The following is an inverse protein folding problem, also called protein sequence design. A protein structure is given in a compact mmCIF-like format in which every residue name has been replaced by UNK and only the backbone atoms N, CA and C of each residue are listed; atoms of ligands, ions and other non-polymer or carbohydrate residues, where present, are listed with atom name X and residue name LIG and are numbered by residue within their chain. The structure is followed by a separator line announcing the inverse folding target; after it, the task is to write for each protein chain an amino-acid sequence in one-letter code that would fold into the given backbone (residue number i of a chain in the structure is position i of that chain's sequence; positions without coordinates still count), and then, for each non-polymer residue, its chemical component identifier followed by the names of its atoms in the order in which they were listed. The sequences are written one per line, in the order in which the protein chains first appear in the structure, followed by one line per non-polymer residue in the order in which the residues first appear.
data_IF_013435599034
#
_entry.id   IF_013435599034
#
_cell.length_a   1.000
_cell.length_b   1.000
_cell.length_c   1.000
_cell.angle_alpha   90.00
_cell.angle_beta   90.00
_cell.angle_gamma   90.00
#
_symmetry.space_group_name_H-M   'P 1'
#
loop_
_entity.id
_entity.type
_entity.pdbx_description
1 polymer ?
#
# COMPACT_ATOMS: atom_id res chain seq x y z
N UNK A 1 31.96 32.97 -19.84
CA UNK A 1 31.17 33.27 -18.20
C UNK A 1 30.22 31.67 -18.20
N UNK A 2 30.18 30.83 -17.67
CA UNK A 2 29.24 29.78 -17.15
C UNK A 2 27.93 30.30 -16.62
N UNK A 3 27.06 30.31 -17.39
CA UNK A 3 25.47 30.41 -17.13
C UNK A 3 24.71 29.79 -15.44
N UNK A 4 24.75 30.74 -14.78
CA UNK A 4 24.23 29.59 -13.34
C UNK A 4 22.95 28.82 -13.87
N UNK A 5 22.92 27.41 -13.84
CA UNK A 5 22.07 26.40 -14.39
C UNK A 5 21.04 26.74 -13.30
N UNK A 6 20.06 27.78 -13.05
CA UNK A 6 18.68 27.73 -12.41
C UNK A 6 17.74 26.81 -12.28
N UNK A 7 18.22 25.36 -13.01
CA UNK A 7 17.14 24.28 -12.61
C UNK A 7 17.46 23.46 -11.31
N UNK A 8 16.16 24.13 -10.74
CA UNK A 8 16.72 23.72 -9.40
C UNK A 8 15.34 22.16 -9.01
N UNK A 9 14.45 21.74 -10.05
CA UNK A 9 13.68 20.95 -9.80
C UNK A 9 13.92 19.61 -10.70
N UNK A 10 13.41 18.36 -10.30
CA UNK A 10 13.66 17.08 -10.50
C UNK A 10 12.26 16.85 -11.21
N UNK A 11 12.49 15.92 -12.88
CA UNK A 11 11.65 15.20 -13.42
C UNK A 11 11.62 13.98 -12.05
N UNK A 12 10.12 13.35 -11.73
CA UNK A 12 9.89 12.43 -11.35
C UNK A 12 10.24 10.97 -11.89
N UNK A 13 10.17 11.02 -13.10
CA UNK A 13 10.19 9.69 -14.04
C UNK A 13 11.68 9.96 -14.36
N UNK A 14 12.92 10.64 -15.05
CA UNK A 14 14.18 10.59 -15.52
C UNK A 14 14.70 11.19 -14.84
N UNK A 15 15.01 11.52 -13.68
CA UNK A 15 15.51 12.94 -12.62
C UNK A 15 16.32 13.65 -13.25
N UNK A 16 16.14 14.25 -14.67
CA UNK A 16 16.98 15.47 -15.08
C UNK A 16 15.95 16.63 -14.42
N UNK A 17 16.91 17.68 -14.10
CA UNK A 17 17.04 19.10 -13.58
C UNK A 17 16.37 19.85 -14.72
N UNK A 18 15.22 20.21 -14.41
CA UNK A 18 14.43 21.18 -15.03
C UNK A 18 13.95 22.71 -14.43
N UNK A 19 13.37 23.18 -15.05
CA UNK A 19 12.69 24.76 -14.52
C UNK A 19 11.55 24.33 -14.16
N UNK A 20 10.52 25.19 -13.20
CA UNK A 20 9.81 24.18 -12.26
C UNK A 20 8.42 24.65 -13.88
N UNK A 21 8.67 25.15 -14.49
CA UNK A 21 7.46 25.69 -15.86
C UNK A 21 7.67 24.60 -16.76
N UNK A 22 8.51 23.96 -16.75
CA UNK A 22 8.71 22.71 -17.37
C UNK A 22 8.19 21.52 -17.27
N UNK A 23 7.85 21.05 -16.01
CA UNK A 23 7.50 20.05 -15.15
C UNK A 23 5.75 19.97 -15.13
N UNK A 24 5.15 19.08 -15.27
CA UNK A 24 4.06 18.61 -15.34
C UNK A 24 3.26 19.55 -14.07
N UNK A 25 2.27 20.16 -13.74
CA UNK A 25 1.51 20.73 -12.22
C UNK A 25 1.16 18.93 -11.80
N UNK A 26 0.64 18.21 -12.27
CA UNK A 26 0.15 17.02 -11.82
C UNK A 26 0.74 15.27 -11.10
N UNK A 27 1.96 15.47 -12.34
CA UNK A 27 3.19 14.15 -12.30
C UNK A 27 4.91 15.28 -11.89
N UNK A 28 4.58 16.12 -12.69
CA UNK A 28 5.93 16.47 -12.04
C UNK A 28 7.17 15.93 -12.98
N UNK A 29 6.64 15.56 -14.00
CA UNK A 29 6.97 15.22 -15.40
C UNK A 29 7.72 15.99 -16.36
N UNK A 30 8.90 15.84 -16.54
CA UNK A 30 9.36 17.18 -17.83
C UNK A 30 8.33 16.14 -19.32
N UNK A 31 8.93 17.79 -19.97
CA UNK A 31 7.84 17.46 -21.89
C UNK A 31 8.49 16.34 -22.29
N UNK A 32 9.38 15.50 -21.99
CA UNK A 32 10.04 14.19 -22.63
C UNK A 32 9.13 13.06 -22.42
N UNK A 33 8.84 13.19 -20.97
CA UNK A 33 7.85 11.71 -20.21
C UNK A 33 6.94 11.83 -19.46
N UNK A 34 6.64 13.65 -20.04
CA UNK A 34 4.82 13.83 -20.14
C UNK A 34 3.85 12.70 -21.27
N UNK A 35 3.18 11.90 -20.99
CA UNK A 35 2.52 11.30 -21.52
C UNK A 35 1.40 11.84 -22.27
N UNK A 36 0.78 12.02 -23.29
CA UNK A 36 -0.59 12.69 -23.83
C UNK A 36 -1.61 12.51 -22.91
N UNK A 37 -2.37 13.87 -22.86
CA UNK A 37 -3.62 13.75 -21.71
C UNK A 37 -4.76 12.35 -22.74
N UNK A 38 -5.22 11.87 -21.56
CA UNK A 38 -6.10 10.92 -21.99
C UNK A 38 -7.69 11.10 -21.27
N UNK A 39 -8.56 10.80 -21.57
CA UNK A 39 -10.12 10.85 -21.21
C UNK A 39 -10.23 9.57 -19.95
N UNK A 40 -10.55 10.09 -19.08
CA UNK A 40 -11.31 9.24 -18.05
C UNK A 40 -12.67 8.46 -18.47
N UNK A 41 -12.47 7.08 -18.72
CA UNK A 41 -13.45 5.91 -19.33
C UNK A 41 -14.73 5.96 -18.29
N UNK A 42 -14.91 7.15 -17.35
CA UNK A 42 -15.87 7.04 -16.36
C UNK A 42 -16.31 8.20 -16.15
N UNK A 43 -15.57 9.36 -16.13
CA UNK A 43 -16.07 10.68 -15.87
C UNK A 43 -15.90 11.78 -17.40
N UNK A 44 -15.36 10.95 -18.26
CA UNK A 44 -14.76 11.49 -19.75
C UNK A 44 -13.94 12.93 -19.01
N UNK A 45 -13.09 13.29 -18.31
CA UNK A 45 -12.28 14.39 -17.85
C UNK A 45 -11.30 13.89 -18.55
N UNK A 46 -10.41 14.86 -18.66
CA UNK A 46 -9.31 14.80 -19.36
C UNK A 46 -8.03 14.60 -17.90
N UNK A 47 -6.89 13.63 -18.22
CA UNK A 47 -6.47 13.65 -16.94
C UNK A 47 -4.59 13.49 -17.71
N UNK A 48 -3.96 13.07 -16.74
CA UNK A 48 -2.54 13.06 -17.67
C UNK A 48 -2.06 11.54 -16.67
N UNK A 49 -1.77 11.08 -17.43
CA UNK A 49 -1.31 9.34 -17.01
C UNK A 49 -0.40 9.00 -16.85
N UNK A 50 -0.20 8.33 -15.31
CA UNK A 50 1.44 7.75 -15.13
C UNK A 50 1.92 6.81 -16.04
N UNK A 51 0.63 5.78 -16.51
CA UNK A 51 1.30 4.79 -17.39
C UNK A 51 0.32 4.97 -18.51
N UNK A 52 0.63 4.04 -20.06
CA UNK A 52 0.24 4.07 -20.96
C UNK A 52 -1.31 2.89 -20.86
N UNK A 53 -1.25 2.60 -19.67
CA UNK A 53 -2.39 1.19 -19.61
C UNK A 53 -3.47 1.61 -18.34
N UNK A 54 -3.04 3.04 -18.07
CA UNK A 54 -4.03 3.74 -17.27
C UNK A 54 -5.26 4.65 -17.69
N UNK A 55 -6.51 4.11 -17.32
CA UNK A 55 -7.87 4.53 -18.12
C UNK A 55 -8.73 5.27 -17.61
N UNK A 56 -8.56 5.31 -16.10
CA UNK A 56 -9.11 6.35 -14.97
C UNK A 56 -8.32 7.54 -14.80
N UNK A 57 -8.87 8.50 -14.13
CA UNK A 57 -8.33 9.75 -13.18
C UNK A 57 -8.15 9.52 -11.73
N UNK A 58 -7.23 10.00 -11.17
CA UNK A 58 -7.23 9.71 -9.84
C UNK A 58 -8.40 9.93 -8.97
N UNK A 59 -9.12 10.30 -9.77
CA UNK A 59 -10.37 10.55 -8.48
C UNK A 59 -11.38 9.48 -8.54
N UNK A 60 -11.68 8.88 -9.66
CA UNK A 60 -12.52 7.38 -10.48
C UNK A 60 -11.31 6.15 -9.70
N UNK A 61 -10.17 6.13 -9.92
CA UNK A 61 -9.20 5.42 -9.94
C UNK A 61 -9.12 5.13 -8.28
N UNK A 62 -9.19 5.92 -7.32
CA UNK A 62 -9.24 6.35 -6.13
C UNK A 62 -10.78 5.15 -5.60
N UNK A 63 -11.91 5.51 -6.66
CA UNK A 63 -13.46 4.92 -6.15
C UNK A 63 -12.86 3.49 -6.55
N UNK A 64 -12.95 3.16 -7.55
CA UNK A 64 -12.58 1.44 -7.62
C UNK A 64 -11.84 0.69 -6.90
N UNK A 65 -10.83 1.77 -6.25
CA UNK A 65 -9.61 0.86 -5.62
C UNK A 65 -10.80 0.74 -4.07
N UNK A 66 -11.60 1.65 -3.72
CA UNK A 66 -12.06 1.57 -2.48
C UNK A 66 -13.25 0.40 -2.44
N UNK A 67 -13.99 0.49 -3.86
CA UNK A 67 -15.23 -0.49 -3.89
C UNK A 67 -14.26 -1.87 -4.23
N UNK A 68 -13.36 -2.14 -4.44
CA UNK A 68 -12.85 -3.55 -5.03
C UNK A 68 -12.76 -4.00 -3.12
N UNK A 69 -11.99 -3.26 -2.83
CA UNK A 69 -11.42 -3.69 -1.17
C UNK A 69 -12.32 -4.18 -0.32
N UNK A 70 -13.85 -3.79 -0.78
CA UNK A 70 -15.02 -3.88 0.23
C UNK A 70 -15.56 -5.49 -0.19
N UNK A 71 -14.97 -5.90 -1.00
CA UNK A 71 -15.72 -7.13 -2.16
C UNK A 71 -14.73 -8.67 -1.02
N UNK A 72 -15.56 -9.15 -0.19
CA UNK A 72 -15.11 -10.18 0.70
C UNK A 72 -14.32 -11.34 -0.44
N UNK A 73 -13.60 -11.66 -0.37
CA UNK A 73 -13.08 -12.82 -1.28
C UNK A 73 -13.99 -13.66 -1.27
N UNK A 74 -13.94 -14.17 -2.44
CA UNK A 74 -15.18 -15.26 -2.71
C UNK A 74 -14.60 -16.48 -1.60
N UNK A 75 -15.52 -16.96 -0.95
CA UNK A 75 -15.47 -18.03 0.20
C UNK A 75 -15.13 -19.28 -0.87
N UNK A 76 -14.11 -19.77 -1.41
CA UNK A 76 -13.55 -20.46 -2.23
C UNK A 76 -14.23 -21.66 -1.08
N UNK A 77 -15.19 -22.83 -1.45
CA UNK A 77 -15.83 -23.79 -0.63
C UNK A 77 -14.38 -25.07 -1.66
N UNK A 78 -13.49 -24.88 -0.82
CA UNK A 78 -12.47 -25.74 -0.89
C UNK A 78 -12.90 -26.77 0.42
N UNK A 79 -13.30 -28.22 -0.21
CA UNK A 79 -13.87 -28.92 -0.12
C UNK A 79 -12.58 -30.05 0.58
N UNK A 80 -11.98 -29.14 1.38
CA UNK A 80 -10.41 -29.83 2.37
C UNK A 80 -11.45 -31.01 2.74
N UNK A 81 -11.29 -32.27 2.20
CA UNK A 81 -11.58 -33.85 2.58
C UNK A 81 -10.35 -33.98 3.64
N UNK A 82 -11.10 -33.67 4.96
CA UNK A 82 -10.60 -33.88 6.40
C UNK A 82 -10.49 -35.17 6.74
N UNK A 83 -8.89 -35.26 6.28
CA UNK A 83 -8.77 -37.17 6.00
C UNK A 83 -7.20 -37.04 7.19
N UNK A 84 -7.19 -36.79 7.96
CA UNK A 84 -6.02 -37.36 8.66
C UNK A 84 -5.90 -37.08 10.33
N UNK A 85 -6.17 -37.67 11.00
CA UNK A 85 -5.85 -38.52 12.56
C UNK A 85 -5.49 -36.90 13.78
N UNK A 86 -5.74 -37.40 15.14
CA UNK A 86 -5.57 -36.58 15.97
C UNK A 86 -4.13 -36.46 16.89
N UNK A 87 -3.50 -35.67 16.14
CA UNK A 87 -2.40 -35.48 16.82
C UNK A 87 -2.58 -34.37 17.94
N UNK A 88 -2.75 -34.87 18.95
CA UNK A 88 -1.81 -33.80 20.17
C UNK A 88 -1.36 -33.17 20.34
N UNK A 89 -0.79 -32.00 21.41
CA UNK A 89 -0.45 -31.17 21.63
C UNK A 89 0.21 -29.76 20.46
N UNK A 90 -1.14 -29.12 21.15
CA UNK A 90 -0.88 -27.49 20.99
C UNK A 90 -1.61 -27.41 22.43
N UNK A 91 -1.28 -26.21 23.40
CA UNK A 91 -1.99 -25.92 24.29
C UNK A 91 -3.46 -25.32 23.52
N UNK A 92 -4.61 -25.89 24.69
CA UNK A 92 -6.19 -25.31 23.60
C UNK A 92 -6.33 -23.69 23.56
N UNK A 93 -6.99 -23.64 22.33
CA UNK A 93 -7.01 -22.19 21.76
C UNK A 93 -8.23 -21.54 22.64
N UNK A 94 -8.81 -22.18 23.76
CA UNK A 94 -9.98 -22.03 24.57
C UNK A 94 -8.91 -20.94 25.74
N UNK A 95 -7.61 -20.41 25.77
CA UNK A 95 -7.06 -19.95 26.51
C UNK A 95 -7.38 -18.49 26.80
N UNK A 96 -7.95 -17.80 27.73
CA UNK A 96 -7.80 -16.33 27.80
C UNK A 96 -6.45 -15.77 27.13
N UNK A 97 -6.66 -14.76 26.75
CA UNK A 97 -4.95 -13.65 26.45
C UNK A 97 -4.08 -13.73 27.96
N UNK A 98 -5.01 -13.45 29.00
CA UNK A 98 -4.43 -13.23 30.47
C UNK A 98 -3.69 -14.89 31.23
N UNK A 99 -4.33 -16.28 30.71
CA UNK A 99 -3.72 -17.08 30.84
C UNK A 99 -2.59 -17.13 30.25
N UNK A 100 -2.48 -16.90 28.94
CA UNK A 100 -1.13 -17.29 28.22
C UNK A 100 -0.34 -16.51 28.53
N UNK A 101 -0.62 -15.37 28.59
CA UNK A 101 0.20 -14.00 29.60
C UNK A 101 1.00 -14.45 30.45
N UNK A 102 0.55 -15.38 31.38
CA UNK A 102 1.18 -15.73 33.24
C UNK A 102 1.49 -17.09 32.67
N UNK A 103 1.76 -18.25 31.34
CA UNK A 103 2.18 -18.81 31.62
C UNK A 103 3.98 -17.85 30.55
N UNK A 104 3.31 -17.67 29.71
CA UNK A 104 4.84 -16.75 29.48
C UNK A 104 5.48 -16.12 30.19
N UNK A 105 5.03 -15.25 30.97
CA UNK A 105 5.95 -14.85 32.27
C UNK A 105 6.49 -15.58 33.23
N UNK A 106 6.37 -16.93 33.71
CA UNK A 106 6.52 -17.92 34.23
C UNK A 106 7.95 -18.71 33.07
N UNK A 107 7.84 -18.79 31.89
CA UNK A 107 8.71 -19.67 31.32
C UNK A 107 9.65 -18.86 30.99
N UNK A 108 9.49 -17.18 30.78
CA UNK A 108 10.30 -16.44 30.71
C UNK A 108 11.57 -16.16 31.93
N UNK A 109 11.06 -16.48 32.95
CA UNK A 109 11.75 -15.66 34.63
C UNK A 109 11.20 -14.13 34.75
N UNK A 110 10.19 -13.58 34.23
CA UNK A 110 9.61 -12.62 33.97
C UNK A 110 8.96 -12.15 35.81
N UNK A 111 9.38 -12.14 36.22
CA UNK A 111 9.03 -11.51 37.67
C UNK A 111 8.75 -10.04 37.50
N UNK A 112 7.25 -10.00 37.89
CA UNK A 112 6.62 -8.26 37.89
C UNK A 112 7.25 -7.80 39.30
N UNK A 113 8.69 -7.15 39.07
CA UNK A 113 9.37 -6.54 39.70
C UNK A 113 8.72 -5.36 40.44
N UNK A 114 7.66 -5.18 41.51
CA UNK A 114 7.21 -4.35 42.49
C UNK A 114 8.29 -3.32 42.45
N UNK A 115 7.83 -1.79 41.56
CA UNK A 115 8.22 -0.93 42.13
C UNK A 115 7.27 -0.78 43.47
N UNK A 116 8.23 -1.05 44.18
CA UNK A 116 7.93 0.10 45.84
C UNK A 116 8.22 1.52 45.73
N UNK A 117 7.46 2.49 45.54
CA UNK A 117 8.02 4.03 45.86
C UNK A 117 9.15 4.64 46.67
#
# INVERSE_FOLDING_TARGET
MAEADYRLYLCSNCCRRCFWNELSPQEHRCTRCRLPLQGCAICDRKFEPRDRSELYCKRCDFHLVKHVSATPPPVLELDLELDMEPELFGPPRDRTMAQRWKEIKTATGIEDGYFID
#
